data_IF_913403985760
#
_entry.id   IF_913403985760
#
_cell.length_a   1.000
_cell.length_b   1.000
_cell.length_c   1.000
_cell.angle_alpha   90.00
_cell.angle_beta   90.00
_cell.angle_gamma   90.00
#
_symmetry.space_group_name_H-M   'P 1'
#
loop_
_entity.id
_entity.type
_entity.pdbx_description
1 polymer ?
#
# COMPACT_ATOMS: atom_id res chain seq x y z
N UNK A 1 -18.91 -23.53 -0.32
CA UNK A 1 -18.81 -22.25 0.85
C UNK A 1 -17.54 -21.35 0.88
N UNK A 2 -17.07 -21.56 -0.47
CA UNK A 2 -15.58 -20.85 -1.37
C UNK A 2 -16.19 -19.65 -2.35
N UNK A 3 -16.98 -19.87 -2.85
CA UNK A 3 -17.10 -18.80 -3.63
C UNK A 3 -17.16 -17.46 -3.49
N UNK A 4 -17.96 -17.02 -1.74
CA UNK A 4 -18.28 -15.56 -2.16
C UNK A 4 -17.00 -14.92 -1.22
N UNK A 5 -15.61 -15.70 -1.32
CA UNK A 5 -14.47 -14.38 -1.02
C UNK A 5 -13.34 -13.91 -2.30
N UNK A 6 -13.66 -14.60 -3.48
CA UNK A 6 -12.85 -14.16 -4.74
C UNK A 6 -13.01 -12.86 -4.96
N UNK A 7 -14.47 -12.04 -4.86
CA UNK A 7 -14.67 -10.99 -5.46
C UNK A 7 -14.54 -10.17 -4.26
N UNK A 8 -14.29 -10.35 -3.28
CA UNK A 8 -13.70 -9.44 -2.05
C UNK A 8 -12.51 -9.47 -2.45
N UNK A 9 -12.08 -10.57 -2.51
CA UNK A 9 -9.98 -10.28 -2.93
C UNK A 9 -10.31 -8.95 -3.93
N UNK A 10 -10.44 -9.72 -5.16
CA UNK A 10 -10.98 -8.76 -6.54
C UNK A 10 -11.38 -7.00 -6.27
N UNK A 11 -11.97 -7.04 -5.54
CA UNK A 11 -12.63 -5.60 -5.00
C UNK A 11 -11.58 -4.91 -4.45
N UNK A 12 -11.27 -5.39 -3.43
CA UNK A 12 -10.54 -4.99 -2.44
C UNK A 12 -9.09 -4.71 -3.24
N UNK A 13 -8.46 -5.41 -4.11
CA UNK A 13 -7.65 -5.00 -4.82
C UNK A 13 -7.11 -4.01 -5.43
N UNK A 14 -8.25 -3.81 -6.37
CA UNK A 14 -8.93 -2.96 -7.10
C UNK A 14 -9.22 -1.20 -6.47
N UNK A 15 -9.83 -1.30 -5.54
CA UNK A 15 -9.76 -0.02 -3.98
C UNK A 15 -8.21 -0.13 -3.70
N UNK A 16 -7.35 -0.92 -3.37
CA UNK A 16 -6.18 -0.03 -2.85
C UNK A 16 -5.38 0.10 -4.10
N UNK A 17 -5.02 -0.37 -5.06
CA UNK A 17 -4.77 0.05 -6.38
C UNK A 17 -5.12 1.98 -6.65
N UNK A 18 -6.20 1.89 -6.67
CA UNK A 18 -7.00 3.23 -7.26
C UNK A 18 -6.64 4.02 -5.66
N UNK A 19 -7.09 3.72 -4.32
CA UNK A 19 -6.94 4.86 -3.36
C UNK A 19 -4.79 4.88 -3.39
N UNK A 20 -4.35 3.85 -3.51
CA UNK A 20 -2.62 3.81 -3.65
C UNK A 20 -2.44 5.18 -4.95
N UNK A 21 -2.59 4.69 -5.85
CA UNK A 21 -2.61 5.55 -6.76
C UNK A 21 -2.60 7.14 -6.71
N UNK A 22 -4.32 7.31 -6.47
CA UNK A 22 -4.33 8.91 -6.15
C UNK A 22 -3.65 9.57 -5.10
N UNK A 23 -3.28 8.82 -3.96
CA UNK A 23 -2.08 9.35 -2.75
C UNK A 23 -0.68 9.19 -3.56
N UNK A 24 -0.53 8.48 -4.23
CA UNK A 24 0.82 8.58 -5.29
C UNK A 24 0.52 10.21 -5.72
N UNK A 25 -0.32 10.07 -6.48
CA UNK A 25 -0.42 11.79 -7.57
C UNK A 25 -0.40 12.62 -7.07
N UNK A 26 -0.68 12.50 -5.44
CA UNK A 26 -1.18 13.89 -4.29
C UNK A 26 0.20 13.94 -3.69
N UNK A 27 1.00 13.09 -3.43
CA UNK A 27 2.12 13.13 -3.00
C UNK A 27 3.24 14.04 -3.66
N UNK A 28 3.17 12.85 -4.80
CA UNK A 28 4.03 13.21 -6.19
C UNK A 28 3.81 14.98 -6.76
N UNK A 29 2.31 15.06 -6.62
CA UNK A 29 1.99 16.29 -7.19
C UNK A 29 2.46 17.73 -6.12
N UNK A 30 2.20 17.25 -4.97
CA UNK A 30 2.84 18.48 -3.73
C UNK A 30 4.24 18.43 -3.94
N UNK A 31 5.08 17.66 -4.55
CA UNK A 31 6.83 17.39 -4.49
C UNK A 31 7.60 17.13 -3.15
N UNK A 32 6.44 16.15 -2.22
CA UNK A 32 7.02 15.32 -1.26
C UNK A 32 7.32 14.25 -1.17
N UNK A 33 7.68 13.53 -2.84
CA UNK A 33 8.81 12.70 -3.43
C UNK A 33 8.60 12.65 -4.83
N UNK A 34 8.94 11.69 -5.21
CA UNK A 34 9.18 11.58 -6.70
C UNK A 34 9.72 10.15 -7.14
N UNK A 35 9.50 9.48 -8.03
CA UNK A 35 10.08 8.33 -8.19
C UNK A 35 11.14 8.62 -10.18
N UNK A 36 12.24 7.97 -9.31
CA UNK A 36 13.22 8.47 -10.47
C UNK A 36 13.05 7.81 -11.45
N UNK A 37 13.17 6.21 -11.12
CA UNK A 37 13.03 4.82 -12.01
C UNK A 37 11.79 4.59 -12.29
N UNK A 38 10.89 5.52 -13.19
CA UNK A 38 9.55 4.94 -13.11
C UNK A 38 9.21 4.51 -14.94
N UNK A 39 8.48 3.78 -15.52
CA UNK A 39 8.16 3.44 -17.07
C UNK A 39 7.42 5.07 -17.55
N UNK A 40 7.35 5.03 -18.47
CA UNK A 40 6.97 6.21 -19.08
C UNK A 40 7.02 7.27 -18.39
N UNK A 41 8.38 8.17 -18.25
CA UNK A 41 8.34 9.21 -17.22
C UNK A 41 7.80 10.14 -18.35
N UNK A 42 8.09 10.46 -19.13
CA UNK A 42 7.57 12.02 -20.24
C UNK A 42 5.79 12.16 -19.84
N UNK A 43 4.86 11.11 -19.69
CA UNK A 43 3.56 10.94 -19.67
C UNK A 43 3.42 10.55 -18.21
N UNK A 44 3.63 9.85 -17.34
CA UNK A 44 2.97 9.70 -16.16
C UNK A 44 4.54 10.23 -15.12
N UNK A 45 3.63 10.88 -14.14
CA UNK A 45 4.82 11.22 -12.76
C UNK A 45 4.77 9.92 -11.59
N UNK A 46 4.49 9.36 -11.79
CA UNK A 46 4.09 7.88 -10.70
C UNK A 46 5.00 6.78 -11.61
N UNK A 47 4.90 5.84 -10.07
CA UNK A 47 5.77 4.42 -11.09
C UNK A 47 4.15 3.40 -11.55
N UNK A 48 3.88 3.48 -12.50
CA UNK A 48 2.69 2.70 -13.16
C UNK A 48 2.71 0.96 -12.53
N UNK A 49 3.91 0.69 -12.42
CA UNK A 49 4.50 -0.77 -12.22
C UNK A 49 4.11 -1.09 -10.77
N UNK A 50 4.35 0.09 -9.71
CA UNK A 50 4.57 0.06 -8.75
C UNK A 50 2.63 -0.02 -7.75
N UNK A 51 2.17 0.56 -8.67
CA UNK A 51 0.71 0.75 -8.67
C UNK A 51 -0.39 -0.54 -8.95
N UNK A 52 0.11 -1.00 -10.08
CA UNK A 52 -0.27 -1.52 -10.90
C UNK A 52 -0.21 -3.20 -10.46
N UNK A 53 1.25 -3.23 -10.61
CA UNK A 53 1.27 -4.68 -9.89
C UNK A 53 1.95 -4.76 -8.52
N UNK A 54 3.12 -4.08 -7.87
CA UNK A 54 3.32 -3.81 -6.48
C UNK A 54 2.63 -3.78 -5.42
N UNK A 55 1.40 -2.99 -5.51
CA UNK A 55 0.45 -2.75 -4.83
C UNK A 55 -0.45 -3.69 -4.36
N UNK A 56 -1.31 -4.11 -5.66
CA UNK A 56 -2.29 -5.06 -5.53
C UNK A 56 -1.56 -6.57 -4.89
N UNK A 57 -0.50 -6.94 -5.37
CA UNK A 57 0.11 -7.96 -4.77
C UNK A 57 0.78 -7.77 -3.09
N UNK A 58 1.09 -6.99 -2.71
CA UNK A 58 1.43 -6.57 -1.72
C UNK A 58 0.14 -6.76 -1.10
N UNK A 59 -1.31 -6.22 -1.27
CA UNK A 59 -2.38 -6.11 -0.88
C UNK A 59 -2.79 -7.63 -0.65
N UNK A 60 -2.68 -8.33 -1.39
CA UNK A 60 -2.99 -9.84 -1.69
C UNK A 60 -2.51 -11.13 -0.55
N UNK A 61 -1.26 -10.49 -0.40
CA UNK A 61 -0.41 -10.67 0.70
C UNK A 61 -0.80 -10.69 2.02
N UNK A 62 -1.06 -9.52 2.20
CA UNK A 62 -1.51 -9.16 3.36
C UNK A 62 -2.30 -9.23 3.84
N UNK A 63 -3.59 -9.78 2.82
CA UNK A 63 -4.89 -9.89 3.26
C UNK A 63 -4.98 -11.37 3.48
N UNK A 64 -4.24 -12.59 2.73
CA UNK A 64 -4.40 -13.66 2.66
C UNK A 64 -3.69 -14.03 4.84
N UNK A 65 -2.71 -13.15 5.02
CA UNK A 65 -2.36 -13.29 6.10
C UNK A 65 -3.33 -13.01 7.07
N UNK A 66 -4.00 -11.81 7.02
CA UNK A 66 -4.99 -10.87 7.98
C UNK A 66 -6.39 -11.92 8.16
N UNK A 67 -6.67 -12.45 7.40
CA UNK A 67 -7.86 -13.84 6.94
C UNK A 67 -7.34 -14.62 8.01
N UNK A 68 -6.16 -15.10 8.59
CA UNK A 68 -5.61 -16.20 9.18
C UNK A 68 -5.56 -15.83 10.98
N UNK A 69 -5.46 -14.99 10.85
CA UNK A 69 -4.74 -14.16 12.07
C UNK A 69 -6.67 -14.13 13.51
N UNK A 70 -6.34 -14.25 14.83
CA UNK A 70 -6.99 -13.55 15.10
C UNK A 70 -7.03 -11.89 16.12
N UNK A 71 -8.16 -11.58 16.51
CA UNK A 71 -8.35 -9.93 16.81
C UNK A 71 -6.90 -9.45 17.07
N UNK A 72 -6.79 -10.06 18.35
CA UNK A 72 -5.33 -9.54 19.22
C UNK A 72 -3.89 -9.53 17.85
N UNK A 73 -3.90 -10.43 16.92
CA UNK A 73 -2.74 -10.64 16.12
C UNK A 73 -2.77 -9.90 14.84
N UNK A 74 -3.46 -9.40 14.84
CA UNK A 74 -4.19 -8.79 13.95
C UNK A 74 -3.73 -7.50 14.19
N UNK A 75 -3.91 -6.76 15.35
CA UNK A 75 -2.86 -5.75 15.73
C UNK A 75 -1.69 -5.51 15.86
N UNK A 76 -1.31 -6.19 16.01
CA UNK A 76 0.08 -6.91 16.48
C UNK A 76 0.86 -6.64 14.53
N UNK A 77 0.14 -7.56 13.98
CA UNK A 77 0.76 -7.94 12.69
C UNK A 77 0.27 -6.43 11.73
N UNK A 78 -0.66 -5.65 11.76
CA UNK A 78 -0.87 -4.30 11.07
C UNK A 78 0.31 -3.66 12.20
N UNK A 79 0.72 -3.27 13.02
CA UNK A 79 1.96 -2.85 13.04
C UNK A 79 3.25 -3.19 12.72
N UNK A 80 3.42 -4.06 12.77
CA UNK A 80 4.98 -4.75 12.30
C UNK A 80 5.08 -5.00 10.81
N UNK A 81 3.60 -4.68 10.26
CA UNK A 81 4.21 -4.59 8.68
C UNK A 81 4.38 -3.76 8.40
N UNK A 82 3.32 -2.35 9.09
CA UNK A 82 4.04 -1.03 9.01
C UNK A 82 5.27 -0.62 9.03
N UNK A 83 5.58 -0.92 9.99
CA UNK A 83 7.14 -0.40 10.81
C UNK A 83 8.20 -1.36 9.29
N UNK A 84 8.04 -2.63 9.14
CA UNK A 84 8.65 -3.59 7.94
C UNK A 84 8.47 -2.46 6.52
N UNK A 85 7.26 -2.16 6.13
CA UNK A 85 7.23 -1.25 5.52
C UNK A 85 8.01 0.42 5.14
N UNK A 86 7.97 0.73 6.20
CA UNK A 86 8.33 2.10 6.51
C UNK A 86 10.11 1.89 6.05
N UNK A 87 10.67 0.79 7.00
CA UNK A 87 11.68 -0.07 6.60
C UNK A 87 12.48 -0.11 5.39
N UNK A 88 11.67 -0.70 4.22
CA UNK A 88 11.53 -1.22 2.93
C UNK A 88 11.60 0.25 2.28
N UNK A 89 10.93 0.95 2.04
CA UNK A 89 10.65 2.48 2.07
C UNK A 89 11.84 3.43 1.95
N UNK A 90 12.80 3.23 3.50
CA UNK A 90 13.65 3.60 3.65
C UNK A 90 14.76 2.75 2.65
N UNK A 91 15.08 1.68 1.92
CA UNK A 91 15.77 0.88 1.59
C UNK A 91 15.75 1.58 -0.22
N UNK A 92 14.33 1.66 -0.57
CA UNK A 92 13.97 1.68 -1.79
C UNK A 92 14.49 3.33 -2.17
N UNK A 93 14.16 4.08 -0.98
CA UNK A 93 15.46 5.57 -1.26
C UNK A 93 16.78 5.78 -1.35
N UNK A 94 17.56 4.53 -0.50
CA UNK A 94 18.61 4.10 -0.55
C UNK A 94 19.43 3.45 -2.09
N UNK A 95 18.25 2.97 -2.48
CA UNK A 95 18.66 2.42 -4.26
C UNK A 95 18.32 3.33 -5.34
N UNK A 96 17.55 4.62 -5.08
CA UNK A 96 17.24 5.47 -6.24
C UNK A 96 15.64 5.06 -6.38
N UNK A 97 14.75 3.92 -5.99
CA UNK A 97 13.62 4.25 -6.51
C UNK A 97 12.54 4.90 -6.45
N UNK A 98 12.48 5.65 -5.24
CA UNK A 98 11.51 6.40 -4.80
C UNK A 98 12.64 7.45 -4.36
N UNK A 99 12.46 8.70 -4.30
CA UNK A 99 13.33 9.94 -3.21
C UNK A 99 12.41 10.70 -2.36
N UNK A 100 12.31 11.40 -1.36
CA UNK A 100 11.69 11.96 -0.32
C UNK A 100 12.33 13.44 -0.53
N UNK A 101 11.27 14.56 -0.47
CA UNK A 101 11.69 15.75 -0.21
C UNK A 101 12.09 15.46 1.27
N UNK A 102 12.86 16.16 1.61
CA UNK A 102 14.24 17.01 2.77
C UNK A 102 13.05 17.14 3.99
N UNK A 103 12.26 17.79 3.58
CA UNK A 103 10.95 17.78 4.52
C UNK A 103 9.59 16.55 5.04
N UNK A 104 10.31 15.76 4.59
CA UNK A 104 9.80 14.33 4.86
C UNK A 104 10.28 13.65 6.11
N UNK A 105 9.21 13.14 7.05
CA UNK A 105 9.33 12.55 8.39
C UNK A 105 9.36 11.66 8.06
N UNK A 106 9.74 10.10 8.47
CA UNK A 106 9.55 8.51 7.51
C UNK A 106 8.29 8.40 9.11
N UNK A 107 8.01 8.99 10.15
CA UNK A 107 7.11 9.01 11.13
C UNK A 107 5.75 8.97 10.05
N UNK A 108 5.56 9.15 8.89
CA UNK A 108 4.34 10.08 7.93
C UNK A 108 4.13 8.53 7.61
N UNK A 109 5.45 8.35 7.25
CA UNK A 109 5.65 6.74 6.24
C UNK A 109 4.71 5.96 6.99
N UNK A 110 5.17 5.40 8.27
CA UNK A 110 4.64 4.70 8.72
C UNK A 110 2.75 4.89 9.82
N UNK A 111 2.90 6.06 10.08
CA UNK A 111 1.17 6.24 9.90
C UNK A 111 0.72 6.36 8.67
N UNK A 112 1.08 6.35 7.83
CA UNK A 112 0.25 6.34 5.96
C UNK A 112 0.64 4.95 5.70
N UNK A 113 1.24 3.82 5.90
CA UNK A 113 1.17 2.35 5.87
C UNK A 113 0.27 1.89 6.75
N UNK A 114 -0.20 2.24 8.16
CA UNK A 114 -1.01 1.70 9.39
C UNK A 114 -2.58 1.99 8.84
N UNK A 115 -2.81 3.32 8.06
CA UNK A 115 -3.88 4.14 7.47
C UNK A 115 -4.21 3.19 6.48
N UNK A 116 -3.39 3.29 5.60
CA UNK A 116 -3.78 2.65 4.22
C UNK A 116 -4.36 1.30 4.85
N UNK A 117 -3.23 0.23 5.43
CA UNK A 117 -3.63 -1.28 5.83
C UNK A 117 -4.86 -1.56 6.16
N UNK A 118 -5.00 -0.45 7.55
CA UNK A 118 -6.30 -0.32 8.39
C UNK A 118 -7.62 -0.66 7.38
N UNK A 119 -7.65 1.02 6.98
CA UNK A 119 -8.78 1.17 5.72
C UNK A 119 -8.87 -0.53 4.33
N UNK A 120 -7.77 -0.36 4.41
CA UNK A 120 -7.80 -1.56 3.10
C UNK A 120 -8.50 -2.91 3.82
N UNK A 121 -8.03 -3.48 5.24
CA UNK A 121 -8.72 -4.56 5.82
C UNK A 121 -9.86 -4.21 6.22
N UNK A 122 -10.23 -2.73 6.69
CA UNK A 122 -12.00 -2.26 6.62
C UNK A 122 -12.76 -2.87 5.53
N UNK A 123 -12.58 -2.34 4.40
CA UNK A 123 -13.14 -2.68 3.05
C UNK A 123 -13.15 -3.72 2.54
N UNK A 124 -12.07 -4.95 2.96
CA UNK A 124 -11.94 -6.01 2.65
C UNK A 124 -13.06 -7.03 3.31
N UNK A 125 -13.11 -6.69 4.63
CA UNK A 125 -13.89 -7.17 5.69
C UNK A 125 -15.43 -6.58 5.57
N UNK A 126 -15.90 -5.58 4.45
CA UNK A 126 -17.35 -5.03 4.11
C UNK A 126 -17.78 -5.85 2.75
N UNK A 127 -16.42 -5.72 1.92
CA UNK A 127 -16.84 -6.76 0.87
C UNK A 127 -16.68 -8.28 0.92
N UNK A 128 -16.21 -8.72 2.13
CA UNK A 128 -16.80 -9.98 2.43
C UNK A 128 -17.32 -10.33 3.61
N UNK A 129 -18.55 -10.06 3.71
CA UNK A 129 -19.62 -10.18 4.53
C UNK A 129 -19.92 -11.51 4.62
N UNK A 130 -19.28 -12.23 5.74
CA UNK A 130 -19.87 -13.69 6.48
C UNK A 130 -20.41 -13.44 7.32
#
# INVERSE_FOLDING_TARGET
>A
MRVKRAPAYISTLFFASWIGTYLDLYFVGNGLYHFPHRPFPAIFSIDLSFTLIGLPLFVAFFLCIMAKLRAWQRGCFLITASLLMTWIEKQAETIGWFVHSSEWKHMYSFVGYSLFMAVVWKFYRWMSPL
#
